data_IF_449252683677
#
_entry.id   IF_449252683677
#
_cell.length_a   1.000
_cell.length_b   1.000
_cell.length_c   1.000
_cell.angle_alpha   90.00
_cell.angle_beta   90.00
_cell.angle_gamma   90.00
#
_symmetry.space_group_name_H-M   'P 1'
#
loop_
_entity.id
_entity.type
_entity.pdbx_description
1 polymer ?
#
# COMPACT_ATOMS: atom_id res chain seq x y z
N UNK A 1 23.01 -13.51 -24.41
CA UNK A 1 23.96 -13.91 -23.30
C UNK A 1 25.32 -14.23 -23.87
N UNK A 2 26.37 -13.07 -23.00
CA UNK A 2 27.83 -13.34 -23.72
C UNK A 2 28.57 -14.07 -23.03
N UNK A 3 29.69 -14.04 -24.08
CA UNK A 3 30.41 -15.21 -24.29
C UNK A 3 31.45 -15.66 -22.57
N UNK A 4 31.59 -14.66 -22.32
CA UNK A 4 32.36 -13.93 -21.06
C UNK A 4 31.00 -14.97 -19.78
N UNK A 5 30.19 -14.54 -20.14
CA UNK A 5 29.24 -15.38 -18.74
C UNK A 5 28.69 -17.16 -19.17
N UNK A 6 29.70 -17.35 -20.53
CA UNK A 6 29.50 -19.16 -20.94
C UNK A 6 30.84 -19.94 -20.46
N UNK A 7 31.62 -18.93 -20.88
CA UNK A 7 32.93 -19.45 -20.31
C UNK A 7 33.98 -19.93 -19.27
N UNK A 8 32.57 -18.74 -18.00
CA UNK A 8 33.09 -18.53 -17.05
C UNK A 8 32.61 -20.07 -16.03
N UNK A 9 33.85 -20.92 -15.69
CA UNK A 9 33.55 -22.12 -14.60
C UNK A 9 33.19 -21.41 -13.31
N UNK A 10 32.26 -21.50 -12.42
CA UNK A 10 31.85 -20.79 -11.56
C UNK A 10 32.11 -22.02 -10.51
N UNK A 11 32.95 -21.49 -9.28
CA UNK A 11 33.30 -22.54 -8.14
C UNK A 11 32.04 -22.63 -7.34
N UNK A 12 31.00 -21.94 -7.46
CA UNK A 12 29.88 -21.81 -6.41
C UNK A 12 28.78 -21.43 -7.17
N UNK A 13 27.69 -21.81 -7.12
CA UNK A 13 26.18 -20.72 -7.80
C UNK A 13 25.32 -20.92 -6.85
N UNK A 14 23.90 -20.07 -6.98
CA UNK A 14 22.69 -20.11 -6.25
C UNK A 14 22.21 -21.23 -5.55
N UNK A 15 22.21 -22.51 -6.75
CA UNK A 15 21.84 -23.68 -6.93
C UNK A 15 22.54 -24.37 -5.51
N UNK A 16 23.64 -24.17 -5.21
CA UNK A 16 24.84 -24.64 -4.24
C UNK A 16 24.04 -24.36 -3.01
N UNK A 17 23.23 -23.15 -2.77
CA UNK A 17 23.00 -22.99 -1.61
C UNK A 17 21.08 -22.59 -1.13
N UNK A 18 20.51 -23.56 -2.08
CA UNK A 18 19.05 -23.62 -2.27
C UNK A 18 18.20 -23.68 -0.99
N UNK A 19 18.84 -24.92 -0.73
CA UNK A 19 17.95 -24.99 0.79
C UNK A 19 18.27 -24.28 1.89
N UNK A 20 18.92 -23.49 1.95
CA UNK A 20 19.50 -22.45 2.94
C UNK A 20 18.72 -21.36 2.40
N UNK A 21 18.36 -21.19 1.12
CA UNK A 21 17.38 -19.89 0.87
C UNK A 21 15.62 -20.44 1.37
N UNK A 22 15.58 -21.38 0.56
CA UNK A 22 14.03 -22.26 0.76
C UNK A 22 14.04 -21.88 2.43
N UNK A 23 14.96 -22.49 3.41
CA UNK A 23 14.55 -22.25 5.30
C UNK A 23 14.52 -21.03 5.95
N UNK A 24 15.28 -20.04 4.93
CA UNK A 24 15.21 -18.42 5.56
C UNK A 24 13.89 -17.74 4.98
N UNK A 25 13.38 -18.31 3.85
CA UNK A 25 12.09 -17.63 3.02
C UNK A 25 11.02 -18.01 4.13
N UNK A 26 11.31 -19.43 4.46
CA UNK A 26 9.91 -20.14 5.60
C UNK A 26 10.09 -19.26 7.19
N UNK A 27 10.85 -19.32 7.48
CA UNK A 27 11.47 -18.32 8.95
C UNK A 27 10.57 -17.02 8.57
N UNK A 28 11.01 -16.27 7.32
CA UNK A 28 10.53 -14.93 7.54
C UNK A 28 9.00 -14.68 7.27
N UNK A 29 8.40 -16.11 6.59
CA UNK A 29 6.99 -16.26 6.10
C UNK A 29 6.47 -16.72 8.10
N UNK A 30 6.75 -17.55 8.59
CA UNK A 30 6.60 -18.02 10.07
C UNK A 30 6.15 -17.20 10.71
N UNK A 31 7.18 -15.33 10.96
CA UNK A 31 7.34 -14.57 11.53
C UNK A 31 6.23 -14.02 11.22
N UNK A 32 6.09 -13.61 10.09
CA UNK A 32 5.13 -12.45 9.39
C UNK A 32 3.75 -13.27 9.84
N UNK A 33 3.67 -14.52 9.77
CA UNK A 33 2.25 -15.21 10.28
C UNK A 33 2.21 -14.69 11.50
N UNK A 34 3.01 -15.06 12.58
CA UNK A 34 3.20 -15.11 14.15
C UNK A 34 2.84 -13.89 14.67
N UNK A 35 3.14 -12.74 13.93
CA UNK A 35 3.18 -11.02 14.26
C UNK A 35 1.57 -10.59 14.31
N UNK A 36 1.02 -11.03 12.76
CA UNK A 36 -0.24 -10.93 12.21
C UNK A 36 -1.05 -11.51 13.44
N UNK A 37 -0.73 -13.07 13.79
CA UNK A 37 -1.68 -13.26 14.42
C UNK A 37 -1.99 -12.80 16.31
N UNK A 38 -0.18 -12.41 16.53
CA UNK A 38 -0.03 -11.51 17.73
C UNK A 38 -0.93 -10.44 17.93
N UNK A 39 -1.39 -9.55 16.81
CA UNK A 39 -1.78 -8.19 16.39
C UNK A 39 -3.58 -8.48 16.74
N UNK A 40 -4.06 -9.97 16.64
CA UNK A 40 -5.58 -10.30 16.78
C UNK A 40 -6.12 -10.41 17.46
N UNK A 41 -5.09 -10.41 19.54
CA UNK A 41 -5.50 -11.11 20.45
C UNK A 41 -5.80 -9.44 21.23
N UNK A 42 -6.13 -8.39 20.73
CA UNK A 42 -6.02 -7.14 21.87
C UNK A 42 -7.26 -6.84 22.14
N UNK A 43 -7.95 -7.04 23.43
CA UNK A 43 -9.99 -6.79 23.16
C UNK A 43 -9.33 -5.05 23.30
N UNK A 44 -10.54 -4.14 23.22
CA UNK A 44 -10.80 -2.74 23.68
C UNK A 44 -10.11 -1.89 22.97
N UNK A 45 -10.36 -0.71 22.60
CA UNK A 45 -11.59 0.01 22.31
C UNK A 45 -12.40 0.17 20.88
N UNK A 46 -13.61 0.55 21.13
CA UNK A 46 -14.85 0.38 19.94
C UNK A 46 -14.60 1.73 18.89
N UNK A 47 -14.11 1.52 17.66
CA UNK A 47 -15.09 1.84 16.41
C UNK A 47 -13.99 1.49 15.56
N UNK A 48 -14.22 0.85 14.50
CA UNK A 48 -14.00 0.88 13.04
C UNK A 48 -13.13 -0.23 12.84
N UNK A 49 -13.81 -1.17 12.17
CA UNK A 49 -13.32 -3.26 11.12
C UNK A 49 -12.04 -3.18 11.60
N UNK A 50 -11.88 -5.19 11.35
CA UNK A 50 -10.33 -5.27 11.97
C UNK A 50 -10.09 -5.40 10.27
N UNK A 51 -8.84 -4.81 10.46
CA UNK A 51 -7.39 -4.51 9.12
C UNK A 51 -6.46 -5.48 9.61
N UNK A 52 -6.73 -6.87 8.68
CA UNK A 52 -5.64 -7.74 8.18
C UNK A 52 -4.65 -6.79 7.82
N UNK A 53 -3.08 -7.37 8.19
CA UNK A 53 -2.05 -6.59 8.30
C UNK A 53 -0.96 -6.57 7.08
N UNK A 54 -1.43 -7.64 6.65
CA UNK A 54 -1.11 -7.68 5.12
C UNK A 54 -1.34 -6.32 4.20
N UNK A 55 -2.56 -5.92 4.65
CA UNK A 55 -2.91 -4.75 4.04
C UNK A 55 -2.72 -3.55 4.49
N UNK A 56 -1.39 -2.79 5.63
CA UNK A 56 -0.68 -1.84 5.87
C UNK A 56 -0.59 -1.23 4.58
N UNK A 57 0.16 -1.71 3.70
CA UNK A 57 0.25 -0.89 2.44
C UNK A 57 -1.00 -0.25 1.65
N UNK A 58 -2.04 -1.12 1.44
CA UNK A 58 -3.20 -1.14 1.20
C UNK A 58 -3.97 0.08 1.63
N UNK A 59 -4.04 0.36 3.28
CA UNK A 59 -4.86 0.75 4.24
C UNK A 59 -4.37 2.32 3.92
N UNK A 60 -3.20 2.18 3.92
CA UNK A 60 -2.34 3.42 3.60
C UNK A 60 -2.72 4.24 2.27
N UNK A 61 -2.82 3.46 1.30
CA UNK A 61 -3.17 3.49 -0.05
C UNK A 61 -4.40 4.04 -0.18
N UNK A 62 -5.14 3.29 0.46
CA UNK A 62 -6.50 3.22 0.79
C UNK A 62 -6.93 4.57 1.73
N UNK A 63 -6.24 5.06 2.56
CA UNK A 63 -6.35 6.36 3.27
C UNK A 63 -6.50 7.79 2.46
N UNK A 64 -5.17 7.26 1.56
CA UNK A 64 -4.53 8.27 0.71
C UNK A 64 -5.58 8.43 -0.40
N UNK A 65 -5.96 7.98 -0.81
CA UNK A 65 -7.02 7.67 -2.31
C UNK A 65 -8.21 8.47 -1.20
N UNK A 66 -8.42 8.22 -0.55
CA UNK A 66 -9.86 8.98 0.04
C UNK A 66 -9.49 10.04 0.69
N UNK A 67 -8.47 10.30 1.13
CA UNK A 67 -8.33 11.98 1.66
C UNK A 67 -7.83 13.18 -0.28
N UNK A 68 -7.34 11.98 -0.85
CA UNK A 68 -7.68 12.82 -2.50
C UNK A 68 -8.72 13.05 -2.80
N UNK A 69 -10.04 11.88 -2.71
CA UNK A 69 -11.14 12.20 -3.67
C UNK A 69 -11.73 13.37 -2.99
N UNK A 70 -11.45 13.63 -0.73
CA UNK A 70 -12.37 14.58 -0.70
C UNK A 70 -11.58 15.89 -0.76
N UNK A 71 -10.27 15.75 -0.99
CA UNK A 71 -9.70 17.58 -1.31
C UNK A 71 -10.08 17.89 -3.17
N UNK A 72 -10.07 16.79 -4.05
CA UNK A 72 -11.00 16.99 -5.46
C UNK A 72 -12.37 17.34 -5.03
N UNK A 73 -13.20 16.77 -4.51
CA UNK A 73 -14.54 17.15 -4.40
C UNK A 73 -15.03 18.63 -3.65
N UNK A 74 -13.98 19.16 -2.94
CA UNK A 74 -13.68 20.36 -2.34
C UNK A 74 -13.69 21.07 -3.21
N UNK A 75 -13.19 21.19 -4.25
CA UNK A 75 -12.83 22.28 -5.64
C UNK A 75 -14.17 22.76 -6.23
N UNK A 76 -15.59 22.84 -6.07
CA UNK A 76 -16.80 22.88 -6.67
C UNK A 76 -17.45 23.92 -6.37
N UNK A 77 -17.21 24.59 -5.34
CA UNK A 77 -17.90 25.76 -4.54
C UNK A 77 -17.16 26.84 -4.74
N UNK A 78 -16.75 27.66 -6.12
CA UNK A 78 -16.57 29.33 -6.26
C UNK A 78 -18.16 29.67 -6.62
N UNK A 79 -18.13 30.08 -5.38
CA UNK A 79 -19.46 31.19 -5.32
C UNK A 79 -19.40 31.74 -6.21
N UNK A 80 -21.28 31.64 -7.16
CA UNK A 80 -21.35 32.40 -7.87
C UNK A 80 -21.34 33.58 -7.00
N UNK A 81 -21.08 34.82 -7.54
CA UNK A 81 -21.98 36.67 -7.46
C UNK A 81 -23.29 36.60 -8.57
N UNK A 82 -24.23 37.15 -7.57
CA UNK A 82 -25.04 37.75 -8.26
C UNK A 82 -25.20 39.15 -8.36
N UNK A 83 -24.56 38.87 -9.96
CA UNK A 83 -24.26 40.34 -10.83
C UNK A 83 -25.95 41.24 -10.46
N UNK A 84 -26.58 41.62 -10.06
CA UNK A 84 -27.44 42.41 -9.94
C UNK A 84 -27.36 43.39 -10.90
N UNK A 85 -28.48 43.70 -11.91
CA UNK A 85 -28.34 45.05 -12.89
C UNK A 85 -29.03 44.95 -14.08
N UNK A 86 -30.20 44.72 -14.26
CA UNK A 86 -30.26 45.15 -15.50
C UNK A 86 -32.22 45.24 -15.22
N UNK A 87 -31.91 47.13 -15.53
CA UNK A 87 -33.42 47.68 -15.77
C UNK A 87 -33.89 48.41 -16.99
N UNK A 88 -34.39 48.13 -17.60
CA UNK A 88 -34.81 48.76 -19.54
C UNK A 88 -35.73 50.17 -19.01
N UNK A 89 -35.61 50.39 -20.45
CA UNK A 89 -35.32 52.03 -20.31
C UNK A 89 -37.41 52.35 -20.26
N UNK A 90 -37.87 53.63 -20.02
CA UNK A 90 -37.95 54.80 -21.48
C UNK A 90 -37.00 55.79 -21.37
#
# INVERSE_FOLDING_TARGET
>A
MLNIFKNYGSHSSILDDFSFYEERQKAIQERKSRQQASLATSPEDETTEPHNLVSLPNAIVKKMSKSFAEAVLFNGDAKEYPTAGKVSPP
#
